data_IF_658329723405
#
_entry.id   IF_658329723405
#
_cell.length_a   1.000
_cell.length_b   1.000
_cell.length_c   1.000
_cell.angle_alpha   90.00
_cell.angle_beta   90.00
_cell.angle_gamma   90.00
#
_symmetry.space_group_name_H-M   'P 1'
#
loop_
_entity.id
_entity.type
_entity.pdbx_description
1 polymer ?
#
# COMPACT_ATOMS: atom_id res chain seq x y z
N UNK A 1 -0.93 -23.05 -15.19
CA UNK A 1 -0.87 -21.32 -15.57
C UNK A 1 -0.22 -20.63 -14.75
N UNK A 2 0.45 -19.93 -15.35
CA UNK A 2 1.77 -18.72 -14.52
C UNK A 2 1.82 -17.23 -15.26
N UNK A 3 2.08 -16.09 -14.63
CA UNK A 3 2.18 -15.02 -14.99
C UNK A 3 3.56 -14.64 -15.08
N UNK A 4 3.80 -14.88 -16.39
CA UNK A 4 5.27 -14.22 -17.22
C UNK A 4 5.48 -12.38 -17.25
N UNK A 5 6.35 -12.31 -17.44
CA UNK A 5 7.29 -10.72 -17.94
C UNK A 5 7.85 -11.10 -19.13
N UNK A 6 6.77 -10.80 -20.05
CA UNK A 6 7.45 -10.39 -21.45
C UNK A 6 8.06 -8.97 -21.73
N UNK A 7 9.56 -9.22 -22.57
CA UNK A 7 9.85 -7.94 -23.03
C UNK A 7 9.52 -7.74 -24.55
N UNK A 8 8.44 -6.65 -24.81
CA UNK A 8 7.90 -6.28 -26.06
C UNK A 8 8.23 -4.62 -25.93
N UNK A 9 9.19 -4.10 -27.38
CA UNK A 9 8.89 -3.01 -27.11
C UNK A 9 9.73 -2.20 -26.35
N UNK A 10 10.71 -2.65 -25.58
CA UNK A 10 11.40 -1.77 -24.67
C UNK A 10 10.84 -1.27 -24.00
N UNK A 11 9.61 -2.20 -23.57
CA UNK A 11 8.77 -2.44 -22.47
C UNK A 11 8.40 -3.52 -22.06
N UNK A 12 8.30 -3.50 -20.57
CA UNK A 12 7.91 -4.86 -19.48
C UNK A 12 6.21 -4.53 -19.76
N UNK A 13 5.83 -5.85 -20.55
CA UNK A 13 4.57 -6.66 -20.29
C UNK A 13 4.42 -7.91 -19.83
N UNK A 14 3.04 -7.79 -19.17
CA UNK A 14 2.34 -9.23 -18.32
C UNK A 14 1.47 -10.31 -19.27
N UNK A 15 1.93 -11.20 -19.09
CA UNK A 15 0.80 -12.22 -19.81
C UNK A 15 0.60 -12.86 -18.75
N UNK A 16 -0.99 -13.47 -19.28
CA UNK A 16 -1.03 -14.73 -18.39
C UNK A 16 -1.00 -15.94 -19.11
N UNK A 17 -0.04 -17.10 -18.80
CA UNK A 17 0.04 -17.94 -19.92
C UNK A 17 -0.61 -19.41 -19.42
N UNK A 18 -1.14 -20.03 -20.40
CA UNK A 18 -1.78 -21.67 -19.66
C UNK A 18 -1.04 -22.33 -19.59
N UNK A 19 -1.30 -23.57 -19.52
CA UNK A 19 -0.17 -24.95 -19.15
C UNK A 19 0.57 -25.10 -20.39
N UNK A 20 0.23 -25.12 -21.80
CA UNK A 20 0.82 -25.18 -22.70
C UNK A 20 2.03 -23.55 -23.52
N UNK A 21 1.76 -22.99 -22.38
CA UNK A 21 2.76 -21.60 -22.51
C UNK A 21 1.90 -20.87 -23.15
N UNK A 22 0.96 -20.73 -23.80
CA UNK A 22 -0.03 -20.12 -24.65
C UNK A 22 -0.47 -18.53 -23.76
N UNK A 23 -0.25 -17.45 -24.31
CA UNK A 23 -0.88 -16.40 -23.76
C UNK A 23 -2.87 -16.53 -23.77
N UNK A 24 -3.12 -15.78 -22.78
CA UNK A 24 -4.76 -16.07 -22.43
C UNK A 24 -5.27 -14.86 -23.50
N UNK A 25 -5.84 -14.78 -24.45
CA UNK A 25 -5.55 -13.43 -25.56
C UNK A 25 -6.88 -12.56 -24.66
N UNK A 26 -8.03 -12.84 -24.20
CA UNK A 26 -8.61 -12.26 -23.37
C UNK A 26 -8.12 -11.40 -22.27
N UNK A 27 -7.03 -11.76 -21.37
CA UNK A 27 -6.31 -11.44 -20.22
C UNK A 27 -5.18 -10.50 -20.88
N UNK A 28 -4.79 -10.91 -21.75
CA UNK A 28 -3.82 -10.01 -22.53
C UNK A 28 -4.32 -8.94 -22.85
N UNK A 29 -5.36 -8.53 -23.52
CA UNK A 29 -6.33 -7.59 -24.36
C UNK A 29 -6.85 -6.85 -23.22
N UNK A 30 -6.89 -6.96 -22.22
CA UNK A 30 -7.35 -6.82 -20.72
C UNK A 30 -6.46 -5.79 -19.83
N UNK A 31 -5.25 -6.37 -19.91
CA UNK A 31 -4.34 -5.74 -19.50
C UNK A 31 -3.32 -4.82 -20.31
N UNK A 32 -4.02 -4.87 -21.83
CA UNK A 32 -3.72 -3.93 -22.61
C UNK A 32 -4.81 -2.58 -22.27
N UNK A 33 -5.94 -2.46 -22.44
CA UNK A 33 -6.98 -1.99 -21.89
C UNK A 33 -6.45 -1.26 -20.41
N UNK A 34 -6.14 -1.51 -19.48
CA UNK A 34 -5.52 -1.06 -17.98
C UNK A 34 -4.72 -0.34 -18.50
N UNK A 35 -3.25 -0.89 -18.99
CA UNK A 35 -2.37 -0.39 -19.47
C UNK A 35 -2.79 1.42 -20.27
N UNK A 36 -3.62 1.48 -21.42
CA UNK A 36 -4.19 2.51 -21.70
C UNK A 36 -5.17 3.26 -20.93
N UNK A 37 -5.35 2.81 -19.79
CA UNK A 37 -5.79 3.69 -18.78
C UNK A 37 -5.10 4.41 -17.91
N UNK A 38 -3.87 3.83 -18.30
CA UNK A 38 -2.53 4.78 -17.06
C UNK A 38 -2.57 4.22 -15.86
N UNK A 39 -3.10 2.73 -15.89
CA UNK A 39 -2.65 1.95 -14.79
C UNK A 39 -1.03 1.71 -14.56
N UNK A 40 -0.65 1.52 -13.08
CA UNK A 40 0.80 1.04 -13.17
C UNK A 40 1.25 -0.34 -13.61
N UNK A 41 2.44 -0.61 -13.51
CA UNK A 41 2.91 -2.01 -14.01
C UNK A 41 2.47 -2.94 -12.99
N UNK A 42 2.92 -2.38 -11.33
CA UNK A 42 2.23 -3.19 -10.41
C UNK A 42 1.21 -3.67 -10.53
N UNK A 43 -0.07 -2.55 -10.50
CA UNK A 43 -1.29 -2.67 -10.62
C UNK A 43 -1.31 -3.80 -12.18
N UNK A 44 -0.72 -3.85 -12.88
CA UNK A 44 -1.15 -4.57 -14.00
C UNK A 44 -0.45 -6.61 -13.76
N UNK A 45 0.65 -6.75 -12.73
CA UNK A 45 1.17 -7.53 -12.74
C UNK A 45 0.07 -8.20 -11.35
N UNK A 46 -0.12 -7.20 -10.47
CA UNK A 46 -1.39 -8.08 -9.61
C UNK A 46 -2.92 -8.41 -9.98
N UNK A 47 -2.97 -7.76 -11.23
CA UNK A 47 -4.42 -7.93 -12.07
C UNK A 47 -4.24 -9.46 -12.28
N UNK A 48 -2.78 -9.26 -13.31
CA UNK A 48 -2.54 -10.98 -13.66
C UNK A 48 -2.84 -11.63 -13.10
N UNK A 49 -2.17 -12.01 -11.71
CA UNK A 49 -2.01 -12.91 -10.52
C UNK A 49 -3.29 -13.09 -9.68
N UNK A 50 -4.26 -12.33 -9.96
CA UNK A 50 -5.51 -12.52 -9.66
C UNK A 50 -6.46 -12.60 -10.64
N UNK A 51 -6.12 -12.88 -11.87
CA UNK A 51 -7.18 -13.54 -12.73
C UNK A 51 -6.29 -14.65 -13.22
N UNK A 52 -5.06 -15.10 -12.41
CA UNK A 52 -4.97 -16.53 -12.78
C UNK A 52 -5.46 -17.38 -11.73
N UNK A 53 -5.84 -16.83 -10.72
CA UNK A 53 -7.15 -17.89 -9.86
C UNK A 53 -8.12 -17.81 -10.20
N UNK A 54 -8.76 -16.90 -11.22
CA UNK A 54 -10.34 -16.90 -12.03
C UNK A 54 -9.78 -18.16 -12.85
N UNK A 55 -8.98 -18.03 -13.82
CA UNK A 55 -8.81 -19.29 -14.69
C UNK A 55 -8.12 -20.47 -14.30
N UNK A 56 -7.35 -20.66 -13.32
CA UNK A 56 -7.41 -21.65 -12.20
C UNK A 56 -8.86 -22.71 -12.26
N UNK A 57 -9.76 -21.43 -11.74
CA UNK A 57 -10.98 -22.05 -11.31
C UNK A 57 -11.62 -22.94 -12.75
N UNK A 58 -11.90 -21.81 -14.07
CA UNK A 58 -12.69 -21.99 -15.14
C UNK A 58 -11.77 -22.97 -15.38
N UNK A 59 -10.77 -23.63 -15.46
CA UNK A 59 -10.10 -25.21 -15.65
C UNK A 59 -10.78 -26.11 -14.90
N UNK A 60 -10.84 -26.10 -13.20
CA UNK A 60 -11.42 -27.31 -12.74
C UNK A 60 -12.94 -27.30 -12.58
N UNK A 61 -13.25 -26.41 -12.96
CA UNK A 61 -15.10 -26.36 -13.12
C UNK A 61 -15.46 -26.77 -14.34
N UNK A 62 -14.14 -26.77 -15.82
CA UNK A 62 -14.86 -26.69 -16.91
C UNK A 62 -15.86 -25.92 -17.52
N UNK A 63 -15.52 -25.23 -17.05
CA UNK A 63 -16.67 -23.67 -17.64
C UNK A 63 -15.62 -22.80 -18.80
N UNK A 64 -16.19 -22.03 -19.52
CA UNK A 64 -15.20 -21.08 -20.22
C UNK A 64 -15.91 -19.90 -20.00
N UNK A 65 -14.81 -18.65 -19.59
CA UNK A 65 -14.98 -17.35 -19.05
C UNK A 65 -16.76 -16.46 -19.34
N UNK A 66 -17.23 -16.89 -20.33
CA UNK A 66 -18.63 -16.27 -20.89
C UNK A 66 -19.44 -16.91 -20.58
N UNK A 67 -19.50 -18.19 -19.53
CA UNK A 67 -20.25 -18.95 -18.57
C UNK A 67 -20.28 -18.50 -17.37
N UNK A 68 -19.44 -17.70 -16.57
CA UNK A 68 -19.49 -17.14 -15.67
C UNK A 68 -20.41 -16.40 -14.94
N UNK A 69 -21.35 -16.83 -14.48
CA UNK A 69 -22.83 -16.16 -14.09
C UNK A 69 -22.66 -15.68 -12.45
N UNK A 70 -23.68 -14.85 -11.83
CA UNK A 70 -23.83 -14.69 -10.55
C UNK A 70 -23.69 -15.90 -9.49
N UNK A 71 -24.21 -17.30 -10.12
CA UNK A 71 -24.45 -18.37 -9.15
C UNK A 71 -23.04 -18.44 -8.84
N UNK A 72 -22.31 -19.00 -10.21
CA UNK A 72 -21.13 -19.23 -10.35
C UNK A 72 -19.90 -18.34 -9.36
N UNK A 73 -20.07 -17.09 -9.12
CA UNK A 73 -19.43 -16.41 -8.10
C UNK A 73 -19.23 -17.03 -6.43
N UNK A 74 -20.54 -18.08 -6.29
CA UNK A 74 -20.54 -18.36 -4.63
C UNK A 74 -19.17 -19.58 -4.89
N UNK A 75 -19.24 -20.23 -5.91
CA UNK A 75 -18.10 -21.47 -6.23
C UNK A 75 -17.11 -20.98 -6.53
N UNK A 76 -16.62 -19.95 -6.98
CA UNK A 76 -15.41 -19.04 -7.07
C UNK A 76 -15.38 -18.70 -5.72
N UNK A 77 -15.87 -18.32 -4.85
CA UNK A 77 -15.29 -17.67 -3.62
C UNK A 77 -15.32 -18.65 -2.37
N UNK A 78 -15.99 -19.89 -2.91
CA UNK A 78 -15.89 -21.14 -1.75
C UNK A 78 -14.20 -21.88 -2.32
N UNK A 79 -14.15 -21.78 -3.95
CA UNK A 79 -12.43 -22.12 -4.65
C UNK A 79 -11.44 -21.23 -4.26
N UNK A 80 -11.80 -20.18 -3.59
CA UNK A 80 -10.82 -18.79 -2.72
C UNK A 80 -10.47 -18.72 -1.93
N UNK A 81 -11.35 -19.33 -1.08
CA UNK A 81 -11.47 -20.18 0.83
C UNK A 81 -10.70 -21.03 0.51
N UNK A 82 -10.58 -21.75 0.13
CA UNK A 82 -9.80 -23.17 -0.06
C UNK A 82 -8.43 -23.22 -0.50
N UNK A 83 -8.26 -21.97 -1.64
CA UNK A 83 -7.21 -21.89 -1.91
C UNK A 83 -5.86 -21.81 -0.75
N UNK A 84 -4.59 -22.19 -0.66
CA UNK A 84 -4.04 -22.08 0.20
C UNK A 84 -2.83 -20.91 -0.04
N UNK A 85 -2.58 -20.15 1.01
CA UNK A 85 -1.78 -19.01 0.71
C UNK A 85 -0.17 -19.28 0.25
N UNK A 86 0.92 -18.67 -0.36
CA UNK A 86 2.03 -18.71 -1.17
C UNK A 86 2.83 -17.81 -0.23
N UNK A 87 2.21 -17.62 1.18
CA UNK A 87 3.21 -17.01 2.44
C UNK A 87 3.59 -18.22 2.66
N UNK A 88 4.88 -18.47 3.10
CA UNK A 88 5.40 -19.88 3.86
C UNK A 88 5.26 -19.62 5.30
N UNK A 89 4.44 -20.83 5.73
CA UNK A 89 3.88 -21.29 7.06
C UNK A 89 4.88 -20.48 8.13
N UNK A 90 5.32 -19.56 8.94
CA UNK A 90 5.91 -18.82 10.25
C UNK A 90 6.38 -20.16 10.51
N UNK A 91 7.48 -20.80 10.40
CA UNK A 91 8.36 -21.69 11.38
C UNK A 91 7.65 -21.08 13.20
N UNK A 92 7.06 -22.04 13.70
CA UNK A 92 7.01 -21.89 15.09
C UNK A 92 8.40 -21.83 15.86
N UNK A 93 8.51 -21.31 16.81
CA UNK A 93 9.71 -21.27 17.64
C UNK A 93 9.76 -22.55 17.94
N UNK A 94 10.57 -23.09 18.38
CA UNK A 94 10.86 -25.08 18.80
C UNK A 94 10.96 -24.54 19.99
N UNK A 95 9.65 -25.28 20.44
CA UNK A 95 9.52 -25.67 21.97
C UNK A 95 7.99 -26.35 22.30
N UNK A 96 6.88 -26.45 21.35
CA UNK A 96 5.68 -26.68 21.88
C UNK A 96 4.98 -28.15 21.21
N UNK A 97 5.76 -29.12 21.05
CA UNK A 97 5.11 -30.40 20.24
C UNK A 97 4.08 -31.01 21.42
N UNK A 98 3.06 -30.61 21.76
CA UNK A 98 2.30 -31.48 22.91
C UNK A 98 0.57 -30.97 21.79
N UNK A 99 0.49 -31.89 21.17
CA UNK A 99 -0.83 -32.80 20.27
C UNK A 99 -1.08 -31.34 18.69
N UNK A 100 -0.30 -31.46 17.83
CA UNK A 100 -0.43 -31.04 16.85
C UNK A 100 -1.27 -31.33 15.71
N UNK A 101 -2.29 -30.73 15.68
CA UNK A 101 -3.37 -31.07 14.42
C UNK A 101 -2.27 -30.47 13.31
N UNK A 102 -3.07 -31.84 12.23
CA UNK A 102 -2.21 -31.53 10.68
C UNK A 102 -1.84 -30.33 10.63
N UNK A 103 -0.93 -29.57 9.77
CA UNK A 103 -0.38 -28.49 9.73
C UNK A 103 -1.12 -27.82 8.32
N UNK A 104 -2.75 -27.36 8.77
CA UNK A 104 -3.59 -26.79 7.81
C UNK A 104 -2.67 -25.58 7.07
N UNK A 105 -2.14 -25.51 5.76
CA UNK A 105 -1.87 -24.53 5.25
C UNK A 105 -2.18 -23.37 5.26
N UNK A 106 -2.00 -22.33 5.85
CA UNK A 106 -2.80 -20.91 5.72
C UNK A 106 -3.98 -20.40 4.58
N UNK A 107 -4.70 -20.51 4.59
CA UNK A 107 -5.84 -20.10 3.36
C UNK A 107 -5.26 -18.53 3.07
N UNK A 108 -6.04 -18.11 1.88
CA UNK A 108 -5.64 -16.80 1.12
C UNK A 108 -6.55 -15.51 2.47
N UNK A 109 -5.87 -14.74 2.47
CA UNK A 109 -6.02 -14.08 3.50
C UNK A 109 -8.06 -12.69 3.27
N UNK A 110 -8.96 -12.75 3.87
CA UNK A 110 -9.94 -11.97 3.00
C UNK A 110 -10.03 -10.63 2.52
N UNK A 111 -9.00 -10.00 2.81
CA UNK A 111 -8.53 -8.75 2.12
C UNK A 111 -7.77 -9.43 0.62
N UNK A 112 -7.40 -10.33 0.82
CA UNK A 112 -6.46 -10.66 -0.37
C UNK A 112 -7.59 -11.31 -1.44
N UNK A 113 -8.30 -12.25 -0.76
CA UNK A 113 -9.78 -12.72 -1.71
C UNK A 113 -10.82 -11.15 -1.80
N UNK A 114 -10.95 -10.50 -1.68
CA UNK A 114 -11.99 -9.45 -1.75
C UNK A 114 -11.07 -8.70 -2.72
N UNK A 115 -9.79 -8.42 -2.79
CA UNK A 115 -9.28 -7.96 -4.05
C UNK A 115 -9.52 -8.62 -4.87
N UNK A 116 -8.80 -10.15 -5.12
CA UNK A 116 -9.33 -10.70 -6.53
C UNK A 116 -10.92 -10.65 -6.97
N UNK A 117 -11.93 -10.18 -6.48
CA UNK A 117 -12.77 -10.54 -6.70
C UNK A 117 -13.14 -9.07 -7.00
N UNK A 118 -12.14 -7.87 -6.58
CA UNK A 118 -12.27 -6.34 -7.45
C UNK A 118 -11.53 -6.71 -8.58
N UNK A 119 -10.42 -7.33 -8.64
CA UNK A 119 -10.12 -7.21 -9.97
C UNK A 119 -10.76 -8.19 -11.33
N UNK A 120 -11.67 -9.46 -10.30
CA UNK A 120 -12.70 -9.83 -11.49
C UNK A 120 -13.51 -9.17 -12.10
N UNK A 121 -14.38 -8.55 -11.27
CA UNK A 121 -15.54 -7.36 -11.61
C UNK A 121 -14.74 -6.56 -12.18
N UNK A 122 -13.46 -6.02 -12.31
CA UNK A 122 -13.21 -5.05 -13.39
C UNK A 122 -13.17 -5.64 -14.62
N UNK A 123 -12.53 -6.87 -14.48
CA UNK A 123 -12.50 -7.50 -15.89
C UNK A 123 -13.39 -8.30 -16.96
N UNK A 124 -14.84 -7.95 -16.11
CA UNK A 124 -16.06 -8.35 -16.66
C UNK A 124 -16.53 -6.97 -17.22
N UNK A 125 -16.38 -5.85 -16.21
CA UNK A 125 -16.82 -4.43 -16.68
C UNK A 125 -16.02 -4.55 -18.55
N UNK A 126 -14.66 -4.63 -18.07
CA UNK A 126 -14.16 -4.69 -19.93
C UNK A 126 -14.51 -5.41 -20.73
N UNK A 127 -14.54 -6.75 -20.61
CA UNK A 127 -15.53 -7.60 -21.66
C UNK A 127 -17.04 -7.29 -21.65
N UNK A 128 -17.48 -7.10 -20.63
CA UNK A 128 -19.37 -5.61 -21.63
C UNK A 128 -19.22 -4.93 -22.06
N UNK A 129 -18.17 -4.21 -21.93
CA UNK A 129 -17.83 -2.66 -22.41
C UNK A 129 -17.18 -3.10 -24.05
N UNK A 130 -16.25 -4.41 -24.15
CA UNK A 130 -15.86 -4.59 -25.59
C UNK A 130 -16.64 -5.26 -26.51
N UNK A 131 -18.13 -5.52 -26.09
CA UNK A 131 -19.04 -6.37 -26.57
C UNK A 131 -19.04 -7.79 -26.85
N UNK A 132 -17.31 -8.57 -26.13
CA UNK A 132 -17.37 -9.48 -26.26
C UNK A 132 -18.34 -10.71 -25.86
N UNK A 133 -19.35 -9.83 -24.26
CA UNK A 133 -20.68 -10.62 -24.00
C UNK A 133 -22.19 -9.36 -24.31
N UNK A 134 -22.42 -9.54 -25.18
CA UNK A 134 -23.06 -8.21 -25.36
C UNK A 134 -24.34 -8.25 -24.72
N UNK A 135 -24.82 -9.22 -24.07
CA UNK A 135 -25.93 -8.87 -23.20
C UNK A 135 -26.01 -9.59 -21.40
N UNK A 136 -24.80 -9.48 -20.79
CA UNK A 136 -23.94 -9.91 -19.99
C UNK A 136 -24.22 -8.88 -18.82
N UNK A 137 -25.12 -9.16 -17.64
CA UNK A 137 -24.72 -8.59 -16.19
C UNK A 137 -23.06 -8.97 -15.87
N UNK A 138 -22.71 -8.05 -15.00
CA UNK A 138 -21.49 -7.85 -14.56
C UNK A 138 -21.37 -9.66 -13.99
N UNK A 139 -20.84 -10.32 -13.61
CA UNK A 139 -21.14 -11.62 -12.61
C UNK A 139 -20.88 -11.46 -10.76
N UNK A 140 -20.52 -10.22 -10.76
CA UNK A 140 -20.09 -9.65 -9.49
C UNK A 140 -21.08 -8.06 -9.39
N UNK A 141 -22.03 -8.41 -8.94
CA UNK A 141 -23.10 -7.57 -8.91
C UNK A 141 -22.83 -6.65 -7.95
N UNK A 142 -22.77 -5.11 -8.58
CA UNK A 142 -22.19 -4.61 -7.34
C UNK A 142 -24.00 -3.70 -7.05
N UNK A 143 -23.96 -3.11 -5.56
CA UNK A 143 -25.31 -2.80 -4.93
C UNK A 143 -24.74 -1.65 -4.49
N UNK A 144 -25.87 -0.70 -4.24
CA UNK A 144 -25.70 0.86 -3.37
C UNK A 144 -24.87 0.62 -2.19
N UNK A 145 -24.12 1.43 -1.56
CA UNK A 145 -23.49 1.20 -0.64
C UNK A 145 -24.22 2.10 0.69
N UNK A 146 -25.47 1.25 1.02
CA UNK A 146 -26.08 2.39 1.97
C UNK A 146 -25.61 3.10 3.06
N UNK A 147 -25.44 2.22 3.87
CA UNK A 147 -24.09 2.56 5.26
C UNK A 147 -23.04 3.97 4.72
N UNK A 148 -22.61 3.92 3.63
CA UNK A 148 -21.68 4.61 3.15
C UNK A 148 -22.27 6.22 2.21
N UNK A 149 -23.39 5.87 1.70
CA UNK A 149 -24.46 7.03 1.41
C UNK A 149 -25.02 7.89 2.58
N UNK A 150 -24.77 7.33 3.75
CA UNK A 150 -24.89 8.18 4.88
C UNK A 150 -24.06 8.69 5.53
N UNK A 151 -22.63 8.39 5.38
CA UNK A 151 -21.93 9.57 5.67
C UNK A 151 -21.62 10.32 5.16
N UNK A 152 -22.27 11.57 4.81
CA UNK A 152 -22.45 12.63 3.93
C UNK A 152 -20.69 13.52 4.67
N UNK A 153 -20.02 13.87 3.98
CA UNK A 153 -18.97 15.12 4.31
C UNK A 153 -20.17 16.15 4.97
N UNK A 154 -19.32 16.81 5.83
CA UNK A 154 -20.21 17.71 6.27
C UNK A 154 -20.04 19.33 5.59
N UNK A 155 -18.96 18.83 4.39
CA UNK A 155 -19.29 19.70 3.22
C UNK A 155 -19.10 19.19 1.63
N UNK A 156 -20.40 19.14 1.56
CA UNK A 156 -20.39 18.98 -0.35
C UNK A 156 -20.12 20.47 -0.91
N UNK A 157 -19.33 20.38 -2.10
CA UNK A 157 -19.24 21.47 -2.62
C UNK A 157 -20.25 21.38 -3.66
N UNK A 158 -20.69 22.97 -4.07
CA UNK A 158 -22.32 22.97 -4.66
C UNK A 158 -22.57 22.22 -5.58
N UNK A 159 -21.04 22.58 -6.99
CA UNK A 159 -21.34 21.29 -7.89
C UNK A 159 -21.14 19.67 -7.76
N UNK A 160 -21.04 19.30 -6.51
CA UNK A 160 -21.09 17.58 -6.51
C UNK A 160 -22.29 17.00 -6.19
N UNK A 161 -23.28 18.13 -6.56
CA UNK A 161 -24.75 17.48 -6.35
C UNK A 161 -25.50 17.24 -8.19
N UNK A 162 -24.26 17.10 -8.95
CA UNK A 162 -24.47 16.79 -10.06
C UNK A 162 -24.20 15.44 -11.13
N UNK A 163 -23.29 15.10 -9.95
CA UNK A 163 -22.73 13.45 -9.99
C UNK A 163 -22.99 12.60 -8.94
N UNK A 164 -24.05 12.05 -8.88
CA UNK A 164 -24.62 11.59 -7.95
C UNK A 164 -24.38 10.05 -8.01
N UNK A 165 -22.62 9.99 -7.84
CA UNK A 165 -22.37 8.37 -7.53
C UNK A 165 -22.50 8.18 -6.45
N UNK A 166 -23.45 7.25 -5.69
CA UNK A 166 -23.71 6.96 -4.84
C UNK A 166 -22.36 5.47 -4.82
N UNK A 167 -21.90 5.33 -3.58
CA UNK A 167 -20.90 5.12 -3.19
C UNK A 167 -21.48 2.94 -3.67
N UNK A 168 -21.17 2.55 -4.23
CA UNK A 168 -21.47 1.17 -4.21
C UNK A 168 -20.47 0.07 -3.87
N UNK A 169 -20.89 -1.06 -3.20
CA UNK A 169 -19.93 -2.11 -3.08
C UNK A 169 -20.85 -3.25 -3.36
N UNK A 170 -19.97 -4.02 -3.53
CA UNK A 170 -19.94 -6.09 -4.59
C UNK A 170 -21.24 -6.72 -3.52
N UNK A 171 -21.81 -7.30 -3.65
CA UNK A 171 -22.20 -7.95 -3.48
C UNK A 171 -22.35 -9.29 -2.56
N UNK A 172 -20.91 -10.12 -3.30
CA UNK A 172 -20.55 -11.04 -3.00
C UNK A 172 -19.16 -10.28 -2.71
N UNK A 173 -18.54 -10.28 -1.10
CA UNK A 173 -17.27 -10.19 -0.29
C UNK A 173 -16.76 -11.04 0.96
N UNK A 174 -16.30 -10.87 1.23
CA UNK A 174 -15.61 -11.62 2.66
C UNK A 174 -15.77 -10.63 3.66
N UNK A 175 -16.46 -10.88 4.41
CA UNK A 175 -15.93 -9.84 5.62
C UNK A 175 -14.36 -9.64 6.34
N UNK A 176 -14.21 -8.47 6.74
CA UNK A 176 -12.32 -8.38 6.71
C UNK A 176 -12.68 -7.55 8.19
N UNK A 177 -12.13 -8.07 9.91
CA UNK A 177 -11.64 -7.29 10.61
C UNK A 177 -10.87 -5.81 9.96
N UNK A 178 -11.38 -4.87 10.39
CA UNK A 178 -10.43 -3.32 9.95
C UNK A 178 -9.26 -3.84 11.06
N UNK A 179 -7.92 -3.88 10.56
CA UNK A 179 -6.74 -3.46 11.26
C UNK A 179 -6.64 -2.06 11.29
N UNK A 180 -6.26 -1.77 12.60
CA UNK A 180 -6.38 -0.50 12.96
C UNK A 180 -4.71 -0.43 12.44
N UNK A 181 -4.04 0.71 11.97
CA UNK A 181 -2.34 0.58 11.83
C UNK A 181 -1.76 1.05 13.29
N UNK A 182 -0.61 0.15 13.59
CA UNK A 182 -0.10 0.20 14.38
C UNK A 182 1.23 1.21 14.38
N UNK A 183 1.47 1.85 15.12
CA UNK A 183 2.53 2.66 15.51
C UNK A 183 3.45 1.93 16.01
N UNK A 184 4.92 2.27 15.72
CA UNK A 184 6.09 1.94 16.62
C UNK A 184 6.02 2.82 18.28
N UNK A 185 5.91 2.19 19.11
CA UNK A 185 6.02 2.43 20.47
C UNK A 185 7.74 3.53 20.39
N UNK A 186 7.94 4.78 21.06
CA UNK A 186 9.12 5.09 21.43
C UNK A 186 9.95 4.45 21.65
N UNK A 187 9.80 3.29 22.70
CA UNK A 187 11.15 2.56 22.67
C UNK A 187 11.63 1.85 21.55
N UNK A 188 10.43 1.35 20.78
CA UNK A 188 11.02 0.28 19.09
C UNK A 188 11.58 1.38 18.28
N UNK A 189 11.15 2.56 18.44
CA UNK A 189 12.02 4.02 17.42
C UNK A 189 13.31 4.24 18.00
N UNK A 190 13.42 4.63 19.22
CA UNK A 190 14.51 4.66 19.90
C UNK A 190 15.64 3.45 19.86
N UNK A 191 15.15 2.53 20.11
CA UNK A 191 16.26 1.18 19.33
C UNK A 191 16.38 0.80 18.06
N UNK A 192 15.65 1.05 17.12
CA UNK A 192 15.78 0.86 15.89
C UNK A 192 16.58 2.05 15.51
N UNK A 193 16.87 3.10 15.84
CA UNK A 193 17.46 4.34 15.55
C UNK A 193 19.15 4.10 15.96
N UNK A 194 18.79 4.19 17.44
CA UNK A 194 20.47 2.88 17.91
C UNK A 194 21.22 1.60 17.01
N UNK A 195 20.44 1.17 16.52
CA UNK A 195 20.94 0.39 15.60
C UNK A 195 21.45 0.59 14.34
N UNK A 196 20.89 1.85 13.70
CA UNK A 196 21.85 2.21 12.38
C UNK A 196 22.73 2.84 12.76
N UNK A 197 24.00 1.99 11.76
CA UNK A 197 25.21 2.67 11.88
C UNK A 197 25.76 3.80 10.67
N UNK A 198 24.63 3.56 9.70
CA UNK A 198 24.36 4.19 8.24
C UNK A 198 24.08 5.74 8.11
N UNK A 199 24.37 6.67 7.67
CA UNK A 199 23.81 7.69 7.58
C UNK A 199 23.05 7.62 6.97
N UNK A 200 23.23 7.24 4.87
CA UNK A 200 22.04 6.82 4.37
C UNK A 200 21.03 6.24 4.81
N UNK A 201 20.77 4.77 5.77
CA UNK A 201 19.83 4.04 6.08
C UNK A 201 19.04 4.87 7.58
N UNK A 202 19.97 5.81 7.90
CA UNK A 202 19.42 6.88 9.14
C UNK A 202 18.32 7.93 8.92
N UNK A 203 18.95 8.46 7.40
CA UNK A 203 18.25 9.64 6.78
C UNK A 203 17.09 9.11 5.93
N UNK A 204 16.64 8.10 5.62
CA UNK A 204 15.90 7.57 4.76
C UNK A 204 14.74 7.22 5.81
N UNK A 205 15.31 6.48 6.83
CA UNK A 205 13.97 6.34 8.06
C UNK A 205 13.76 7.27 9.14
N UNK A 206 14.54 8.66 9.00
CA UNK A 206 14.26 9.67 9.33
C UNK A 206 13.28 10.63 8.90
N UNK A 207 13.23 10.66 7.08
CA UNK A 207 12.36 10.70 6.28
C UNK A 207 10.82 10.31 5.85
N UNK A 208 11.19 8.85 6.65
CA UNK A 208 9.99 8.57 6.66
C UNK A 208 9.21 8.83 8.19
N UNK A 209 9.81 9.31 9.03
CA UNK A 209 9.68 8.94 10.66
C UNK A 209 8.88 10.63 11.03
N UNK A 210 9.75 11.38 10.52
CA UNK A 210 9.95 12.76 10.87
C UNK A 210 8.54 14.10 9.72
N UNK A 211 9.07 13.32 8.31
CA UNK A 211 8.38 14.27 7.53
C UNK A 211 7.25 13.16 6.93
N UNK A 212 7.21 11.78 7.29
CA UNK A 212 5.77 11.38 7.35
C UNK A 212 5.88 10.66 5.57
N UNK A 213 7.00 10.69 4.67
CA UNK A 213 7.24 10.30 3.39
C UNK A 213 6.80 8.51 3.45
N UNK A 214 5.90 7.88 2.22
CA UNK A 214 6.08 7.04 1.74
C UNK A 214 7.70 6.34 1.23
N UNK A 215 7.80 5.00 1.38
CA UNK A 215 9.12 4.46 1.27
C UNK A 215 9.37 4.93 -0.23
N UNK A 216 8.55 4.61 -1.32
CA UNK A 216 8.76 5.01 -2.53
C UNK A 216 8.55 6.37 -3.15
N UNK A 217 8.18 6.80 -1.98
CA UNK A 217 8.63 8.88 -2.52
C UNK A 217 9.87 9.45 -1.61
N UNK A 218 10.38 8.42 -0.44
CA UNK A 218 12.12 8.76 -0.17
C UNK A 218 12.44 8.15 -1.16
N UNK A 219 12.11 6.55 -2.22
CA UNK A 219 13.10 6.29 -2.91
C UNK A 219 13.55 6.87 -4.20
N UNK A 220 12.31 7.94 -4.61
CA UNK A 220 12.44 8.78 -5.48
C UNK A 220 12.94 9.66 -5.47
N UNK A 221 13.39 10.59 -4.15
CA UNK A 221 13.65 12.17 -3.81
C UNK A 221 15.19 12.21 -4.91
N UNK A 222 15.23 13.04 -5.55
CA UNK A 222 16.38 13.16 -5.91
C UNK A 222 17.13 14.47 -5.64
N UNK A 223 18.62 15.03 -5.49
CA UNK A 223 19.30 16.09 -5.17
C UNK A 223 18.59 17.32 -5.15
N UNK A 224 17.87 17.22 -6.28
CA UNK A 224 17.40 19.07 -6.22
C UNK A 224 15.71 19.00 -5.28
N UNK A 225 15.58 17.95 -4.89
CA UNK A 225 14.34 18.13 -4.45
C UNK A 225 14.57 18.97 -2.14
N UNK A 226 15.71 18.60 -2.18
CA UNK A 226 16.25 18.96 -0.67
C UNK A 226 16.08 20.25 -0.91
N UNK A 227 15.96 21.05 -0.01
CA UNK A 227 16.08 22.22 0.33
C UNK A 227 16.49 22.78 1.84
N UNK A 228 17.65 22.45 2.15
CA UNK A 228 18.52 22.68 2.88
C UNK A 228 18.26 24.19 3.85
N UNK A 229 18.61 25.16 3.38
CA UNK A 229 18.23 26.54 4.01
C UNK A 229 16.60 26.56 4.45
N UNK A 230 16.00 26.50 3.57
CA UNK A 230 14.43 26.11 4.15
C UNK A 230 13.97 25.07 4.87
N UNK A 231 14.71 23.90 4.91
CA UNK A 231 14.13 22.67 6.09
C UNK A 231 13.33 21.86 5.23
N UNK A 232 12.84 21.88 4.04
CA UNK A 232 12.24 21.06 2.94
C UNK A 232 12.19 20.33 2.22
N UNK A 233 11.61 19.26 2.45
CA UNK A 233 11.30 18.18 0.76
C UNK A 233 10.36 18.63 0.10
N UNK A 234 10.69 18.25 -1.48
CA UNK A 234 9.57 18.40 -2.22
C UNK A 234 9.23 16.81 -2.90
N UNK A 235 8.24 16.56 -2.80
CA UNK A 235 8.11 15.23 -3.32
C UNK A 235 6.97 15.70 -4.68
N UNK A 236 7.72 14.80 -5.49
CA UNK A 236 7.35 15.45 -6.65
C UNK A 236 6.81 13.43 -7.21
N UNK A 237 6.14 14.08 -8.55
CA UNK A 237 5.11 12.42 -9.03
C UNK A 237 6.57 12.04 -10.35
N UNK A 238 6.94 11.04 -9.74
CA UNK A 238 8.13 10.39 -10.79
C UNK A 238 7.87 8.86 -10.69
N UNK A 239 7.92 8.05 -11.94
CA UNK A 239 7.28 7.17 -12.23
C UNK A 239 8.55 6.43 -12.91
N UNK A 240 10.08 6.80 -13.14
CA UNK A 240 10.93 6.34 -13.79
C UNK A 240 12.10 5.81 -13.25
N UNK A 241 11.61 5.64 -12.16
CA UNK A 241 12.80 4.59 -11.33
C UNK A 241 13.20 3.60 -11.70
N UNK A 242 14.81 3.54 -11.94
CA UNK A 242 15.02 2.12 -12.38
C UNK A 242 15.04 0.91 -12.04
N UNK A 243 14.82 0.90 -10.81
CA UNK A 243 13.99 -0.45 -9.61
C UNK A 243 12.66 -0.44 -9.83
N UNK A 244 12.08 0.40 -10.26
CA UNK A 244 10.17 0.34 -9.96
C UNK A 244 10.19 0.76 -8.89
N UNK A 245 10.67 1.71 -8.53
CA UNK A 245 9.83 2.39 -7.32
C UNK A 245 9.29 3.42 -7.36
N UNK A 246 8.16 3.50 -7.29
CA UNK A 246 7.24 4.63 -7.51
C UNK A 246 6.69 5.68 -6.47
N UNK A 247 5.87 6.81 -6.79
CA UNK A 247 5.31 7.79 -6.11
C UNK A 247 3.70 7.67 -5.95
N UNK A 248 2.99 6.79 -5.20
CA UNK A 248 1.96 6.53 -5.33
C UNK A 248 0.87 7.75 -5.36
N UNK A 249 1.24 9.14 -4.65
CA UNK A 249 0.67 10.40 -5.07
C UNK A 249 0.58 10.82 -6.46
N UNK A 250 -0.28 11.23 -7.41
CA UNK A 250 -0.50 12.40 -8.45
C UNK A 250 0.14 13.53 -7.88
N UNK A 251 -0.06 13.92 -6.85
CA UNK A 251 0.04 15.60 -6.48
C UNK A 251 1.23 15.64 -5.72
N UNK A 252 2.07 16.92 -6.40
CA UNK A 252 3.54 17.38 -5.53
C UNK A 252 3.15 18.20 -4.30
N UNK A 253 3.92 18.16 -3.69
CA UNK A 253 3.70 18.85 -1.94
C UNK A 253 5.38 18.70 -1.67
N UNK A 254 5.44 19.61 -0.61
CA UNK A 254 6.24 20.72 -0.07
C UNK A 254 6.10 19.86 1.51
N UNK A 255 6.66 19.18 1.93
CA UNK A 255 6.92 18.90 3.65
C UNK A 255 8.21 19.43 3.90
N UNK A 256 8.03 20.42 5.20
CA UNK A 256 8.43 20.61 6.17
C UNK A 256 9.20 20.07 7.48
N UNK A 257 10.95 20.29 7.44
CA UNK A 257 11.27 19.52 8.49
C UNK A 257 11.33 20.15 9.50
N UNK A 258 10.38 20.12 10.60
CA UNK A 258 11.06 20.66 12.08
C UNK A 258 12.13 20.64 12.11
N UNK A 259 12.81 19.29 12.45
CA UNK A 259 13.58 18.71 13.17
C UNK A 259 14.99 18.88 12.27
N UNK A 260 16.32 19.39 13.26
CA UNK A 260 17.41 19.65 11.98
C UNK A 260 18.12 18.44 12.23
N UNK A 261 17.88 17.30 12.82
CA UNK A 261 18.52 15.97 12.50
C UNK A 261 18.48 15.52 11.20
N UNK A 262 17.18 15.78 10.63
CA UNK A 262 16.72 14.85 9.61
C UNK A 262 17.52 15.43 8.80
N UNK A 263 18.09 16.72 8.05
CA UNK A 263 18.50 16.96 6.85
C UNK A 263 19.94 17.42 7.66
N UNK A 264 20.57 17.51 8.90
CA UNK A 264 22.18 16.92 9.22
C UNK A 264 22.47 15.61 8.43
N UNK A 265 21.26 14.57 8.79
CA UNK A 265 22.19 13.07 8.64
C UNK A 265 21.83 12.84 7.14
N UNK A 266 21.08 13.94 6.51
CA UNK A 266 20.84 13.49 4.73
C UNK A 266 22.39 14.32 4.50
N UNK A 267 22.85 15.48 4.83
CA UNK A 267 24.05 16.14 4.64
C UNK A 267 25.32 15.27 4.75
N UNK A 268 25.02 14.73 6.09
CA UNK A 268 26.31 13.48 6.10
C UNK A 268 26.27 12.10 5.49
N UNK A 269 25.38 11.76 5.29
CA UNK A 269 25.04 10.81 4.24
C UNK A 269 25.37 11.11 3.10
N UNK A 270 25.24 12.32 2.01
CA UNK A 270 25.98 13.03 0.70
C UNK A 270 27.36 13.58 1.52
N UNK A 271 28.08 13.97 2.33
CA UNK A 271 29.33 13.80 2.46
C UNK A 271 30.99 12.72 2.37
N UNK A 272 29.51 11.71 3.46
CA UNK A 272 30.62 10.46 3.43
C UNK A 272 30.45 9.72 3.23
N UNK A 273 29.22 9.25 2.90
CA UNK A 273 28.83 7.71 2.15
C UNK A 273 28.03 7.83 0.60
N UNK A 274 27.74 8.61 0.63
CA UNK A 274 27.26 8.97 -1.15
C UNK A 274 28.64 9.04 -2.58
N UNK A 275 28.29 8.17 -3.03
CA UNK A 275 29.29 8.17 -4.15
C UNK A 275 29.74 8.94 -4.76
N UNK A 276 30.68 10.02 -4.74
CA UNK A 276 30.97 11.38 -5.63
C UNK A 276 30.91 11.16 -6.77
N UNK A 277 31.65 9.87 -7.33
CA UNK A 277 31.91 9.22 -8.64
C UNK A 277 30.63 9.04 -9.81
N UNK A 278 29.47 9.77 -9.44
CA UNK A 278 28.11 9.56 -10.18
C UNK A 278 27.28 10.40 -10.74
N UNK A 279 26.68 10.32 -11.93
CA UNK A 279 25.65 10.88 -12.33
C UNK A 279 23.90 10.86 -12.30
N UNK A 280 24.31 10.23 -11.15
CA UNK A 280 22.82 9.64 -10.85
C UNK A 280 22.17 10.83 -9.83
N UNK A 281 21.31 11.68 -10.37
CA UNK A 281 20.54 11.96 -9.81
C UNK A 281 19.25 12.01 -8.30
N UNK A 282 19.41 10.49 -8.50
CA UNK A 282 18.49 10.18 -7.00
C UNK A 282 19.24 10.46 -5.94
N UNK A 283 18.63 10.91 -4.63
CA UNK A 283 19.48 10.72 -3.65
C UNK A 283 20.12 9.75 -2.92
N UNK A 284 18.98 8.80 -2.90
CA UNK A 284 19.72 7.47 -2.24
C UNK A 284 20.50 6.89 -3.32
N UNK A 285 21.19 6.27 -3.18
CA UNK A 285 21.99 5.12 -3.63
C UNK A 285 22.21 3.37 -2.88
N UNK A 286 22.70 2.43 -3.87
CA UNK A 286 22.87 1.95 -3.40
C UNK A 286 24.20 1.74 -1.85
N UNK A 287 25.04 2.48 -2.47
CA UNK A 287 26.07 2.51 -1.99
C UNK A 287 27.22 1.51 -1.90
N UNK A 288 28.41 1.70 -0.62
CA UNK A 288 29.21 0.53 -0.53
C UNK A 288 30.18 0.22 -1.99
N UNK A 289 31.14 -0.65 -1.94
CA UNK A 289 32.18 -1.04 -3.01
C UNK A 289 31.46 -1.72 -3.97
N UNK A 290 30.51 -2.14 -4.28
CA UNK A 290 29.31 -3.49 -4.93
C UNK A 290 29.70 -2.64 -6.43
N UNK A 291 29.45 -3.61 -7.77
CA UNK A 291 29.53 -2.89 -8.83
C UNK A 291 27.66 -1.72 -9.10
N UNK A 292 26.92 -2.32 -8.16
CA UNK A 292 26.22 -1.55 -8.01
C UNK A 292 25.48 -0.47 -6.93
N UNK A 293 26.62 0.14 -6.69
CA UNK A 293 26.92 1.04 -5.96
C UNK A 293 26.37 2.66 -6.14
N UNK A 294 26.53 2.79 -7.80
CA UNK A 294 25.84 3.95 -8.50
C UNK A 294 24.53 3.57 -8.66
N UNK A 295 23.64 2.62 -8.63
CA UNK A 295 22.40 2.78 -8.87
C UNK A 295 21.40 2.82 -7.69
N UNK A 296 20.24 3.69 -8.09
CA UNK A 296 19.33 3.91 -7.07
C UNK A 296 18.95 3.06 -6.30
N UNK A 297 18.68 3.07 -5.20
CA UNK A 297 18.02 2.01 -3.87
C UNK A 297 16.65 1.62 -4.56
N UNK A 298 16.56 0.70 -4.26
CA UNK A 298 14.93 0.33 -4.99
C UNK A 298 14.08 -0.36 -3.53
N UNK A 299 13.11 -0.57 -3.94
CA UNK A 299 11.86 -0.55 -2.84
C UNK A 299 11.98 -2.36 -2.06
N UNK A 300 12.75 -3.08 -2.55
CA UNK A 300 13.19 -3.95 -1.85
C UNK A 300 14.40 -4.27 -0.98
N UNK A 301 15.24 -3.72 -1.52
CA UNK A 301 16.25 -3.64 -0.95
C UNK A 301 16.23 -2.74 0.20
N UNK A 302 15.53 -1.78 0.32
CA UNK A 302 15.27 -1.03 1.53
C UNK A 302 14.28 -1.76 2.91
N UNK A 303 13.24 -2.75 1.82
CA UNK A 303 12.10 -3.93 2.85
C UNK A 303 13.44 -4.65 3.67
N UNK A 304 13.89 -5.12 2.92
CA UNK A 304 15.33 -6.26 3.14
C UNK A 304 16.26 -5.57 4.66
N UNK A 305 16.62 -3.90 4.37
CA UNK A 305 17.09 -3.41 5.21
C UNK A 305 16.43 -3.29 6.44
N UNK A 306 15.13 -2.53 6.57
CA UNK A 306 14.20 -2.59 7.45
C UNK A 306 14.10 -3.65 8.11
N UNK A 307 13.98 -4.65 7.43
CA UNK A 307 13.46 -5.98 8.58
C UNK A 307 14.65 -6.73 9.38
N UNK A 308 16.18 -6.62 8.70
CA UNK A 308 17.18 -6.85 8.65
C UNK A 308 17.37 -6.78 10.26
N UNK A 309 16.78 -4.77 10.90
CA UNK A 309 17.02 -3.66 11.66
C UNK A 309 16.28 -4.66 12.81
N UNK A 310 15.09 -4.62 12.46
CA UNK A 310 13.95 -5.35 13.24
C UNK A 310 14.52 -6.70 13.23
N UNK A 311 14.77 -7.40 12.69
CA UNK A 311 14.70 -9.08 13.57
C UNK A 311 16.11 -8.69 14.48
N UNK A 312 16.62 -8.34 14.42
CA UNK A 312 17.99 -8.26 15.35
C UNK A 312 17.73 -7.42 16.65
N UNK A 313 16.78 -6.54 16.45
CA UNK A 313 16.29 -6.52 18.00
C UNK A 313 14.69 -6.98 18.42
N UNK A 314 14.86 -8.00 18.05
CA UNK A 314 13.19 -9.17 18.30
C UNK A 314 11.49 -8.40 17.61
N UNK A 315 12.15 -7.80 16.81
CA UNK A 315 10.70 -7.21 16.20
C UNK A 315 10.23 -7.79 15.13
N UNK A 316 9.02 -8.81 15.76
CA UNK A 316 8.69 -9.88 14.56
C UNK A 316 7.42 -9.75 14.38
N UNK A 317 6.92 -8.59 14.33
CA UNK A 317 5.01 -8.75 14.37
C UNK A 317 5.16 -8.21 12.83
N UNK A 318 4.07 -9.06 12.03
CA UNK A 318 3.71 -8.97 10.24
C UNK A 318 3.74 -7.69 10.38
N UNK A 319 3.40 -6.55 10.62
CA UNK A 319 2.57 -5.24 10.94
C UNK A 319 3.95 -3.89 10.73
N UNK A 320 4.79 -4.70 11.56
CA UNK A 320 6.60 -3.58 11.61
C UNK A 320 7.10 -4.25 10.23
N UNK A 321 6.64 -2.99 9.52
CA UNK A 321 7.21 -2.70 8.20
C UNK A 321 7.64 -1.28 7.67
N UNK A 322 8.07 -1.13 6.30
CA UNK A 322 9.16 0.48 6.43
C UNK A 322 7.62 1.40 6.36
N UNK A 323 6.45 1.08 6.36
CA UNK A 323 5.24 1.66 6.32
C UNK A 323 5.14 2.17 7.69
N UNK A 324 5.44 1.22 8.93
CA UNK A 324 5.29 1.40 10.69
C UNK A 324 6.13 2.95 10.65
N UNK A 325 7.20 3.25 9.96
CA UNK A 325 7.42 4.60 10.68
C UNK A 325 6.25 5.87 9.66
N UNK A 326 6.44 5.20 8.64
CA UNK A 326 4.87 6.73 8.71
C UNK A 326 3.53 6.64 9.12
N UNK A 327 3.52 5.56 9.90
CA UNK A 327 2.23 5.14 10.73
C UNK A 327 2.95 5.86 12.10
N UNK A 328 3.51 5.89 12.39
CA UNK A 328 4.30 6.61 13.46
C UNK A 328 4.27 7.69 13.98
N UNK A 329 4.71 8.30 13.03
CA UNK A 329 4.66 9.82 12.79
C UNK A 329 2.48 10.68 12.29
N UNK A 330 1.98 9.87 11.49
CA UNK A 330 0.62 10.36 10.96
C UNK A 330 -0.18 9.92 12.58
N UNK A 331 -0.10 9.35 13.42
CA UNK A 331 -0.44 9.10 14.31
C UNK A 331 0.07 9.88 15.95
N UNK A 332 1.74 10.03 16.08
CA UNK A 332 2.12 11.72 16.44
C UNK A 332 1.74 12.81 16.16
N UNK A 333 1.09 12.99 15.10
CA UNK A 333 0.89 14.32 14.40
C UNK A 333 -0.59 14.41 15.04
N UNK A 334 -1.06 13.64 14.54
CA UNK A 334 -2.84 13.45 15.25
C UNK A 334 -2.82 13.66 16.55
N UNK A 335 -2.37 12.95 17.52
CA UNK A 335 -2.39 12.77 19.04
C UNK A 335 -1.80 14.18 19.18
N UNK A 336 -0.97 15.07 18.60
CA UNK A 336 -0.22 16.43 18.79
C UNK A 336 -1.44 17.26 18.36
N UNK A 337 -3.03 17.36 18.06
CA UNK A 337 -3.48 17.88 17.48
C UNK A 337 -3.76 18.60 16.52
N UNK A 338 -2.86 18.17 14.98
CA UNK A 338 -3.03 18.52 13.99
C UNK A 338 -4.19 18.55 13.30
N UNK A 339 -4.98 19.43 12.42
CA UNK A 339 -6.21 18.96 12.32
C UNK A 339 -5.85 17.86 11.10
N UNK A 340 -7.26 17.23 10.99
CA UNK A 340 -7.25 15.97 9.82
C UNK A 340 -7.04 16.71 8.58
N UNK A 341 -7.35 17.91 7.56
CA UNK A 341 -7.37 18.11 6.22
C UNK A 341 -6.18 18.50 5.99
N UNK A 342 -5.11 19.34 7.00
CA UNK A 342 -3.91 19.63 7.47
C UNK A 342 -2.81 18.53 7.19
N UNK A 343 -3.32 17.25 8.03
CA UNK A 343 -2.18 16.05 8.16
C UNK A 343 -3.10 15.30 6.43
N UNK A 344 -4.18 14.96 6.18
CA UNK A 344 -3.83 14.65 4.67
C UNK A 344 -3.15 15.19 3.80
N UNK A 345 -2.86 16.40 3.31
CA UNK A 345 -2.34 17.40 2.71
C UNK A 345 -1.03 17.42 3.24
N UNK A 346 -0.39 17.11 4.47
CA UNK A 346 0.90 16.39 4.82
C UNK A 346 1.50 15.51 3.90
N UNK A 347 0.64 14.40 4.53
CA UNK A 347 0.82 12.82 4.20
C UNK A 347 0.20 13.11 2.69
N UNK A 348 0.04 13.85 2.00
CA UNK A 348 -0.46 13.58 0.15
C UNK A 348 -1.41 12.58 -0.15
N UNK A 349 -2.62 12.32 0.85
CA UNK A 349 -3.58 11.58 0.37
C UNK A 349 -4.59 11.75 -0.30
N UNK A 350 -5.08 11.25 -0.88
CA UNK A 350 -5.94 11.45 -2.65
C UNK A 350 -7.01 11.10 -1.71
N UNK A 351 -7.69 10.39 -0.68
CA UNK A 351 -9.05 10.22 -0.12
C UNK A 351 -8.83 10.74 1.21
N UNK A 352 -9.86 11.22 1.83
CA UNK A 352 -10.42 11.59 3.59
C UNK A 352 -10.24 10.38 4.22
N UNK A 353 -10.93 8.96 3.43
CA UNK A 353 -10.94 7.77 4.34
C UNK A 353 -9.10 7.14 4.36
N UNK A 354 -8.61 7.27 4.19
CA UNK A 354 -6.91 7.15 3.98
C UNK A 354 -6.88 7.83 5.68
N UNK A 355 -7.24 8.73 5.93
CA UNK A 355 -6.66 9.53 7.27
C UNK A 355 -7.83 8.72 8.21
N UNK A 356 -9.04 8.51 8.01
CA UNK A 356 -9.96 7.91 9.32
C UNK A 356 -9.37 7.00 9.73
N UNK A 357 -8.05 6.39 9.27
CA UNK A 357 -7.75 5.11 10.10
C UNK A 357 -6.86 5.46 11.32
N UNK A 358 -6.21 6.87 11.22
CA UNK A 358 -5.80 7.52 11.86
C UNK A 358 -6.14 8.02 13.13
N UNK A 359 -7.47 8.62 12.59
CA UNK A 359 -8.07 9.53 13.17
C UNK A 359 -9.37 8.88 14.48
N UNK A 360 -8.63 7.46 14.95
CA UNK A 360 -9.94 6.63 15.51
C UNK A 360 -9.18 6.68 16.48
N UNK A 361 -9.92 7.51 17.58
CA UNK A 361 -9.14 7.69 18.51
C UNK A 361 -8.87 6.43 19.62
N UNK A 362 -7.72 6.56 19.61
CA UNK A 362 -7.13 6.15 21.46
C UNK A 362 -8.01 5.75 22.35
N UNK A 363 -8.19 4.40 23.34
CA UNK A 363 -9.07 4.26 24.51
C UNK A 363 -8.62 5.22 25.30
N UNK A 364 -7.15 5.91 25.81
CA UNK A 364 -6.49 6.61 26.11
C UNK A 364 -7.05 8.24 26.13
N UNK A 365 -6.75 8.36 24.48
CA UNK A 365 -7.39 10.04 24.09
C UNK A 365 -8.69 10.28 24.29
N UNK A 366 -9.58 8.91 23.78
CA UNK A 366 -10.63 9.35 24.73
C UNK A 366 -10.90 9.80 25.82
N UNK A 367 -10.82 8.95 26.94
CA UNK A 367 -10.68 9.27 28.23
C UNK A 367 -9.97 10.65 28.58
N UNK A 368 -8.84 11.12 27.96
CA UNK A 368 -8.52 12.05 28.11
C UNK A 368 -9.47 13.44 27.57
N UNK A 369 -10.04 13.07 26.28
CA UNK A 369 -10.99 14.24 25.54
C UNK A 369 -12.46 14.20 26.73
N UNK A 370 -12.31 12.50 27.51
CA UNK A 370 -13.87 12.59 28.16
C UNK A 370 -13.21 13.82 29.58
N UNK A 371 -12.44 13.52 30.24
CA UNK A 371 -11.47 14.51 31.32
C UNK A 371 -11.64 15.72 31.09
N UNK A 372 -11.05 16.78 29.87
CA UNK A 372 -11.19 17.48 29.41
C UNK A 372 -12.51 18.35 29.66
N UNK A 373 -13.74 17.48 28.21
CA UNK A 373 -15.18 17.73 28.50
C UNK A 373 -15.75 18.15 29.67
N UNK A 374 -15.21 17.20 30.30
CA UNK A 374 -16.29 17.27 32.20
C UNK A 374 -15.46 18.27 32.18
N UNK A 375 -14.76 18.60 33.27
CA UNK A 375 -13.66 19.96 33.17
C UNK A 375 -14.19 21.32 32.68
N UNK A 376 -14.38 21.48 31.74
CA UNK A 376 -15.51 22.67 30.79
C UNK A 376 -16.42 22.34 31.73
N UNK A 377 -17.51 21.86 31.36
CA UNK A 377 -18.91 21.77 31.49
C UNK A 377 -18.95 22.01 32.98
N UNK A 378 -18.13 21.90 34.08
CA UNK A 378 -17.75 22.58 35.68
C UNK A 378 -17.81 23.49 35.46
N UNK A 379 -16.96 24.48 34.82
CA UNK A 379 -16.23 25.75 34.46
C UNK A 379 -17.85 26.24 34.21
N UNK A 380 -18.12 25.91 33.13
CA UNK A 380 -19.33 26.26 32.48
C UNK A 380 -20.81 26.57 33.18
N UNK A 381 -20.51 25.50 34.38
CA UNK A 381 -22.07 25.78 35.51
C UNK A 381 -21.69 26.09 36.54
N UNK A 382 -20.94 26.56 36.89
CA UNK A 382 -20.21 27.54 38.17
C UNK A 382 -20.55 29.29 37.80
N UNK A 383 -20.72 29.27 36.17
CA UNK A 383 -21.44 31.17 36.05
C UNK A 383 -22.66 31.11 36.02
#
# INVERSE_FOLDING_TARGET
MRVQKVHANSRYEFALLDDEGLAISVVTDFLGYLRARGCSPNTLIAYAHDLQHLFQFFKCAKIHYQEFTPRRTLDFLQYLRAVPSRRKARKRPPGNDWGAAPQSFPQLAPTTVNRILAAVSTFYEYIILTDVASDGENPLRKIPDIARARVVPRYTPFLSLTTKQHPVRRLVRVRTAQRLPRPLTDEQVTLLFGSLTRHRDKAIFLLMLQGGLRPGEVLNLHLEDVQYGRRRITVRHRTDHPKGARTKSSVERVVDLHEPETLATVSAYMLHERPSDTNATHLFLVGGNGRKRHEPLGYAALVRLFRRHCERLGFHEPWVTPHALRHTHATKMWESGMRELTLQKRLGHASPESIRMYTRVSDAAMLEDYHRAVKRAEKDGEQ
#
